data_IF_671011023047
#
_entry.id   IF_671011023047
#
_cell.length_a   1.000
_cell.length_b   1.000
_cell.length_c   1.000
_cell.angle_alpha   90.00
_cell.angle_beta   90.00
_cell.angle_gamma   90.00
#
_symmetry.space_group_name_H-M   'P 1'
#
loop_
_entity.id
_entity.type
_entity.pdbx_description
1 polymer ?
#
# COMPACT_ATOMS: atom_id res chain seq x y z
N UNK A 1 -39.26 2.28 5.45
CA UNK A 1 -38.49 1.55 5.92
C UNK A 1 -37.70 2.17 6.64
N UNK A 2 -36.74 1.66 7.54
CA UNK A 2 -35.48 1.98 7.99
C UNK A 2 -34.42 2.07 7.77
N UNK A 3 -34.14 2.53 5.98
CA UNK A 3 -33.25 2.58 5.32
C UNK A 3 -32.04 3.38 5.69
N UNK A 4 -30.13 3.08 5.80
CA UNK A 4 -29.21 3.50 6.39
C UNK A 4 -28.50 3.49 5.27
N UNK A 5 -27.35 4.71 5.20
CA UNK A 5 -26.29 4.13 4.53
C UNK A 5 -24.85 4.45 4.98
N UNK A 6 -23.80 4.28 4.67
CA UNK A 6 -22.29 4.54 5.63
C UNK A 6 -21.70 5.50 4.02
N UNK A 7 -21.39 6.65 4.70
CA UNK A 7 -20.38 7.72 4.07
C UNK A 7 -18.74 7.48 4.80
N UNK A 8 -18.08 7.12 3.57
CA UNK A 8 -16.79 6.94 4.21
C UNK A 8 -16.15 8.50 3.73
N UNK A 9 -15.26 9.19 4.48
CA UNK A 9 -14.24 10.54 4.26
C UNK A 9 -13.03 10.18 4.87
N UNK A 10 -12.33 10.90 3.97
CA UNK A 10 -10.40 10.92 4.26
C UNK A 10 -10.09 12.48 4.69
N UNK A 11 -9.95 12.79 5.75
CA UNK A 11 -9.55 14.18 6.48
C UNK A 11 -10.77 15.00 6.10
N UNK A 12 -12.47 14.62 6.46
CA UNK A 12 -13.12 15.19 6.38
C UNK A 12 -13.77 15.41 4.69
N UNK A 13 -13.23 14.96 3.97
CA UNK A 13 -13.67 15.10 2.40
C UNK A 13 -13.93 13.33 1.88
N UNK A 14 -15.54 13.24 1.32
CA UNK A 14 -16.03 12.52 1.26
C UNK A 14 -15.75 11.54 -0.07
N UNK A 15 -15.21 10.26 0.18
CA UNK A 15 -14.48 9.52 -0.42
C UNK A 15 -15.17 8.41 -1.42
N UNK A 16 -16.37 8.08 -0.49
CA UNK A 16 -17.18 6.92 -0.70
C UNK A 16 -18.36 6.80 -0.21
N UNK A 17 -19.53 6.07 -0.39
CA UNK A 17 -20.42 5.90 -0.08
C UNK A 17 -21.17 4.24 -0.30
N UNK A 18 -21.81 3.74 0.52
CA UNK A 18 -22.80 2.64 0.67
C UNK A 18 -23.96 2.91 -0.24
N UNK A 19 -25.13 1.80 -0.50
CA UNK A 19 -25.74 1.85 -1.01
C UNK A 19 -27.19 1.79 0.16
N UNK A 20 -28.37 2.78 0.13
CA UNK A 20 -29.50 2.46 0.87
C UNK A 20 -29.79 0.98 1.29
N UNK A 21 -29.99 0.76 2.95
CA UNK A 21 -30.10 -0.81 2.56
C UNK A 21 -31.19 -0.76 3.74
N UNK A 22 -32.34 -1.56 4.06
CA UNK A 22 -32.83 -1.70 5.33
C UNK A 22 -31.57 -1.83 6.57
N UNK A 23 -31.81 -1.64 7.92
CA UNK A 23 -30.52 -1.54 8.81
C UNK A 23 -31.43 -3.10 9.14
N UNK A 24 -30.10 -4.45 8.96
CA UNK A 24 -29.66 -5.64 8.67
C UNK A 24 -28.83 -5.43 9.39
N UNK A 25 -28.32 -7.21 10.23
CA UNK A 25 -27.13 -7.92 9.91
C UNK A 25 -26.82 -7.92 8.45
N UNK A 26 -25.68 -7.58 8.16
CA UNK A 26 -24.88 -7.36 6.71
C UNK A 26 -25.43 -6.84 5.74
N UNK A 27 -25.85 -5.65 6.08
CA UNK A 27 -27.07 -4.44 5.10
C UNK A 27 -26.29 -4.62 4.26
N UNK A 28 -24.90 -4.48 4.11
CA UNK A 28 -23.89 -3.81 2.65
C UNK A 28 -23.02 -4.86 2.17
N UNK A 29 -22.28 -5.62 2.65
CA UNK A 29 -21.34 -6.15 2.22
C UNK A 29 -20.43 -5.51 1.01
N UNK A 30 -19.69 -4.20 0.95
CA UNK A 30 -19.48 -3.90 0.06
C UNK A 30 -18.13 -3.17 0.23
N UNK A 31 -17.19 -3.13 -0.69
CA UNK A 31 -15.56 -3.27 -0.83
C UNK A 31 -15.46 -2.08 -1.46
N UNK A 32 -14.43 -0.89 -0.97
CA UNK A 32 -13.49 0.06 -1.32
C UNK A 32 -12.57 0.21 -1.62
N UNK A 33 -11.59 0.30 -3.11
CA UNK A 33 -10.33 0.86 -2.49
C UNK A 33 -10.25 2.72 -3.17
N UNK A 34 -9.05 3.39 -2.27
CA UNK A 34 -9.48 4.71 -2.18
C UNK A 34 -8.14 4.81 -2.08
N UNK A 35 -7.64 5.73 -2.89
CA UNK A 35 -6.62 6.35 -3.08
C UNK A 35 -6.25 7.30 -1.82
N UNK A 36 -5.07 7.02 -1.15
CA UNK A 36 -4.42 8.17 -0.30
C UNK A 36 -3.70 9.59 -0.56
N UNK A 37 -4.16 10.70 -0.41
CA UNK A 37 -3.19 11.87 -0.59
C UNK A 37 -2.87 12.43 0.82
N UNK A 38 -1.76 11.83 1.59
CA UNK A 38 -1.39 12.50 2.55
C UNK A 38 -2.34 12.08 3.81
N UNK A 39 -3.50 11.35 3.61
CA UNK A 39 -4.66 11.35 4.48
C UNK A 39 -4.39 10.63 5.49
N UNK A 40 -4.73 11.22 6.60
CA UNK A 40 -4.42 10.94 8.11
C UNK A 40 -5.85 10.13 9.00
N UNK A 41 -6.96 10.30 8.58
CA UNK A 41 -7.71 10.14 9.28
C UNK A 41 -8.78 9.55 8.47
N UNK A 42 -9.86 8.40 8.52
CA UNK A 42 -11.13 7.95 8.03
C UNK A 42 -11.96 8.00 9.13
N UNK A 43 -13.00 8.41 8.05
CA UNK A 43 -14.40 8.63 8.82
C UNK A 43 -15.43 8.16 8.16
N UNK A 44 -15.95 7.36 8.87
CA UNK A 44 -17.17 6.07 8.73
C UNK A 44 -18.96 6.77 9.33
N UNK A 45 -19.31 7.81 8.45
CA UNK A 45 -20.70 7.87 9.20
C UNK A 45 -21.68 7.54 8.89
N UNK A 46 -22.79 6.72 9.78
CA UNK A 46 -23.94 6.29 9.08
C UNK A 46 -25.33 7.08 9.36
N UNK A 47 -26.01 7.21 8.20
CA UNK A 47 -26.95 8.16 8.10
C UNK A 47 -28.14 7.27 7.69
N UNK A 48 -29.04 7.91 8.09
CA UNK A 48 -30.76 7.47 8.13
C UNK A 48 -31.26 7.95 6.80
N UNK A 49 -32.06 7.33 6.09
CA UNK A 49 -32.60 7.97 4.71
C UNK A 49 -33.80 8.63 4.99
N UNK A 50 -33.86 9.73 6.35
CA UNK A 50 -35.15 10.30 6.17
C UNK A 50 -34.49 11.75 7.20
N UNK A 51 -35.54 12.48 7.71
CA UNK A 51 -34.80 14.04 8.18
C UNK A 51 -33.81 13.56 9.41
N UNK A 52 -34.17 12.49 9.92
CA UNK A 52 -32.45 12.25 11.49
C UNK A 52 -31.31 12.39 11.05
N UNK A 53 -31.02 11.95 9.36
CA UNK A 53 -29.93 12.27 8.79
C UNK A 53 -28.51 11.44 9.64
N UNK A 54 -27.69 12.17 9.75
CA UNK A 54 -26.34 11.73 10.89
C UNK A 54 -26.83 10.68 11.69
N UNK A 55 -26.97 9.44 11.96
CA UNK A 55 -27.08 8.63 13.19
C UNK A 55 -26.20 8.15 14.14
N UNK A 56 -24.97 7.59 13.18
CA UNK A 56 -24.00 7.35 14.43
C UNK A 56 -22.58 7.39 13.61
N UNK A 57 -21.08 7.21 14.16
CA UNK A 57 -19.84 7.76 13.46
C UNK A 57 -19.08 6.93 13.88
N UNK A 58 -17.79 7.24 13.57
CA UNK A 58 -16.69 6.66 13.47
C UNK A 58 -15.11 7.03 13.05
N UNK A 59 -14.17 7.51 13.77
CA UNK A 59 -13.25 8.27 13.40
C UNK A 59 -12.12 6.99 13.77
N UNK A 60 -11.31 6.66 12.90
CA UNK A 60 -10.14 5.59 12.53
C UNK A 60 -8.86 6.58 12.41
N UNK A 61 -7.44 6.46 13.12
CA UNK A 61 -5.88 6.77 12.46
C UNK A 61 -5.97 6.00 11.50
N UNK A 62 -5.43 6.38 9.99
CA UNK A 62 -5.35 5.65 8.99
C UNK A 62 -3.36 4.73 9.58
N UNK A 63 -2.74 5.65 10.85
CA UNK A 63 -1.41 5.15 10.82
C UNK A 63 -1.58 3.88 11.39
N UNK A 64 -2.58 3.54 12.05
CA UNK A 64 -2.89 2.26 13.03
C UNK A 64 -3.01 1.27 12.35
N UNK A 65 -3.11 1.34 11.12
CA UNK A 65 -3.60 -0.06 9.80
C UNK A 65 -2.34 0.04 9.13
N UNK A 66 -0.87 0.54 9.10
CA UNK A 66 -0.01 0.20 8.58
C UNK A 66 0.79 -1.08 8.00
N UNK A 67 0.86 -1.31 9.42
CA UNK A 67 1.55 -2.72 10.55
C UNK A 67 0.58 -3.72 10.08
N UNK A 68 -0.79 -3.62 10.73
CA UNK A 68 -1.85 -4.43 11.26
C UNK A 68 -2.37 -5.17 9.98
N UNK A 69 -1.86 -6.84 9.73
CA UNK A 69 -2.40 -7.36 8.93
C UNK A 69 -3.89 -7.84 9.37
N UNK A 70 -4.79 -7.27 9.95
CA UNK A 70 -6.01 -7.48 10.40
C UNK A 70 -7.15 -7.97 9.65
N UNK A 71 -7.56 -8.71 9.86
CA UNK A 71 -9.27 -9.60 8.64
C UNK A 71 -9.98 -9.23 8.86
N UNK A 72 -10.56 -8.22 9.65
CA UNK A 72 -11.47 -7.14 10.13
C UNK A 72 -11.52 -7.27 11.59
N UNK A 73 -12.30 -6.57 11.81
CA UNK A 73 -12.39 -5.81 13.45
C UNK A 73 -13.50 -5.13 13.38
N UNK A 74 -14.33 -5.42 14.67
CA UNK A 74 -15.44 -4.89 15.28
C UNK A 74 -15.13 -3.29 15.71
N UNK A 75 -16.10 -2.35 14.91
CA UNK A 75 -15.92 -0.75 15.33
C UNK A 75 -17.23 -0.31 15.98
N UNK A 76 -17.48 0.17 17.47
CA UNK A 76 -18.31 0.78 18.51
C UNK A 76 -18.45 2.30 17.60
N UNK A 77 -19.53 2.28 17.13
CA UNK A 77 -19.95 3.43 16.74
C UNK A 77 -20.68 4.16 17.86
N UNK A 78 -20.41 5.54 17.92
CA UNK A 78 -20.73 6.84 18.93
C UNK A 78 -22.14 6.98 18.10
N UNK A 79 -23.06 7.92 19.11
CA UNK A 79 -23.25 7.53 20.44
C UNK A 79 -23.27 5.59 20.75
N UNK A 80 -23.97 5.05 19.47
CA UNK A 80 -24.19 3.64 19.76
C UNK A 80 -23.96 3.33 18.19
N UNK A 81 -23.74 1.46 18.40
CA UNK A 81 -23.74 0.56 17.30
C UNK A 81 -22.53 0.06 16.74
N UNK A 82 -22.66 -1.11 16.62
CA UNK A 82 -21.85 -2.13 15.83
C UNK A 82 -21.83 -2.01 14.26
N UNK A 83 -20.25 -1.78 14.28
CA UNK A 83 -19.91 -1.76 12.76
C UNK A 83 -18.75 -2.81 12.50
N UNK A 84 -19.08 -3.61 10.77
CA UNK A 84 -17.41 -4.52 11.16
C UNK A 84 -16.88 -4.18 9.66
N UNK A 85 -15.89 -3.77 10.29
CA UNK A 85 -14.72 -3.49 8.84
C UNK A 85 -13.81 -4.01 9.10
N UNK A 86 -13.36 -4.43 7.75
CA UNK A 86 -11.73 -4.79 7.02
C UNK A 86 -11.12 -3.82 6.57
N UNK A 87 -9.51 -3.42 7.02
CA UNK A 87 -9.24 -2.07 6.91
C UNK A 87 -7.76 -3.01 5.97
N UNK A 88 -7.23 -2.20 4.73
CA UNK A 88 -6.20 -2.82 4.59
C UNK A 88 -5.08 -1.94 3.84
N UNK A 89 -4.36 -1.52 4.09
CA UNK A 89 -3.51 -0.52 4.08
C UNK A 89 -2.69 -0.69 2.64
N UNK A 90 -2.48 -0.71 1.70
CA UNK A 90 -1.96 -1.51 0.39
C UNK A 90 -0.66 0.03 0.30
N UNK A 91 0.47 -0.35 0.20
CA UNK A 91 1.29 0.69 -0.34
C UNK A 91 2.01 -0.50 -1.97
N UNK A 92 1.66 0.51 -2.77
CA UNK A 92 1.89 -0.39 -4.17
C UNK A 92 3.40 -0.51 -4.65
N UNK A 93 4.41 0.39 -4.07
CA UNK A 93 5.73 0.56 -3.81
C UNK A 93 6.26 -0.87 -3.05
N UNK A 94 5.45 -1.14 -2.58
CA UNK A 94 6.01 -2.37 -1.14
C UNK A 94 5.20 -3.66 -1.55
N UNK A 95 5.06 -3.85 -2.94
CA UNK A 95 4.61 -5.31 -3.17
C UNK A 95 5.94 -5.73 -3.29
N UNK A 96 5.77 -7.11 -2.26
CA UNK A 96 6.71 -7.84 -1.65
C UNK A 96 7.97 -8.50 -2.63
N UNK A 97 9.19 -7.61 -1.73
CA UNK A 97 10.81 -7.11 -2.99
C UNK A 97 11.17 -8.58 -3.77
N UNK A 98 11.27 -7.96 -5.01
CA UNK A 98 12.05 -9.35 -5.97
C UNK A 98 13.13 -9.81 -5.20
N UNK A 99 12.52 -11.47 -4.84
CA UNK A 99 14.12 -12.29 -4.22
C UNK A 99 15.22 -11.99 -5.14
N UNK A 100 16.25 -10.85 -4.58
CA UNK A 100 17.72 -10.54 -4.73
C UNK A 100 18.18 -11.53 -4.24
N UNK A 101 18.08 -12.56 -5.40
CA UNK A 101 19.14 -13.81 -5.33
C UNK A 101 20.73 -13.46 -5.41
N UNK A 102 21.23 -13.44 -4.37
CA UNK A 102 22.62 -13.12 -4.68
C UNK A 102 22.94 -13.48 -5.43
N UNK A 103 23.73 -12.67 -6.55
CA UNK A 103 24.38 -13.21 -7.98
C UNK A 103 25.81 -14.31 -7.50
N UNK A 104 25.86 -15.64 -7.67
CA UNK A 104 26.50 -16.85 -7.24
C UNK A 104 27.59 -15.85 -7.93
N UNK A 105 28.74 -15.77 -7.10
CA UNK A 105 30.37 -15.11 -6.85
C UNK A 105 30.55 -15.43 -8.37
N UNK A 106 30.69 -14.90 -9.66
CA UNK A 106 30.80 -15.09 -11.51
C UNK A 106 32.29 -15.79 -10.74
N UNK A 107 33.32 -15.64 -10.07
CA UNK A 107 34.48 -16.26 -10.57
C UNK A 107 34.23 -17.47 -9.32
N UNK A 108 34.03 -18.22 -10.39
CA UNK A 108 34.80 -19.93 -10.11
C UNK A 108 35.66 -19.75 -11.33
N UNK A 109 36.79 -19.19 -11.28
CA UNK A 109 37.81 -20.06 -11.97
C UNK A 109 38.30 -20.70 -11.49
N UNK A 110 38.65 -22.09 -11.05
CA UNK A 110 39.32 -23.47 -10.57
C UNK A 110 40.75 -22.81 -11.60
N UNK A 111 41.09 -21.57 -10.99
CA UNK A 111 42.74 -21.51 -11.35
C UNK A 111 43.86 -21.26 -10.08
N UNK A 112 44.39 -22.49 -9.87
CA UNK A 112 45.52 -22.51 -9.43
C UNK A 112 46.32 -21.05 -9.91
N UNK A 113 46.31 -19.94 -8.60
CA UNK A 113 47.68 -18.47 -9.15
C UNK A 113 46.38 -17.22 -9.36
N UNK A 114 45.69 -17.03 -8.18
CA UNK A 114 45.98 -15.13 -8.00
C UNK A 114 46.73 -14.99 -7.33
N UNK A 115 47.07 -13.81 -7.97
CA UNK A 115 48.27 -13.57 -8.00
C UNK A 115 47.53 -12.24 -6.09
N UNK A 116 48.41 -12.25 -4.98
CA UNK A 116 48.29 -12.06 -3.68
C UNK A 116 48.13 -10.20 -4.17
N UNK A 117 47.61 -9.40 -3.22
CA UNK A 117 47.68 -7.87 -3.82
C UNK A 117 49.00 -7.40 -3.91
N UNK A 118 50.30 -7.97 -3.16
CA UNK A 118 51.19 -7.38 -3.10
C UNK A 118 51.88 -7.77 -4.51
N UNK A 119 51.42 -9.04 -5.30
CA UNK A 119 52.50 -9.06 -6.34
C UNK A 119 52.29 -8.28 -7.67
N UNK A 120 51.25 -7.19 -7.79
CA UNK A 120 50.64 -6.57 -8.99
C UNK A 120 51.33 -5.61 -9.17
N UNK A 121 52.36 -5.69 -9.65
CA UNK A 121 53.31 -4.05 -10.22
C UNK A 121 52.29 -3.87 -11.57
N UNK A 122 51.22 -3.25 -11.66
CA UNK A 122 50.43 -2.94 -12.95
C UNK A 122 50.76 -1.52 -13.14
N UNK A 123 52.01 -1.12 -13.68
CA UNK A 123 52.11 0.43 -14.38
C UNK A 123 50.91 0.90 -14.58
N UNK A 124 51.14 2.54 -14.76
CA UNK A 124 49.56 3.36 -14.21
C UNK A 124 49.15 3.26 -15.74
N UNK A 125 50.61 3.03 -16.93
CA UNK A 125 49.79 3.12 -18.25
C UNK A 125 49.34 2.13 -18.98
N UNK A 126 49.32 1.23 -18.07
CA UNK A 126 48.04 0.01 -18.08
C UNK A 126 46.60 0.11 -17.94
N UNK A 127 46.54 0.80 -16.54
CA UNK A 127 45.65 1.48 -16.22
C UNK A 127 44.95 2.67 -17.40
N UNK A 128 45.31 3.18 -17.99
CA UNK A 128 44.65 3.63 -19.22
C UNK A 128 44.03 3.20 -20.35
N UNK A 129 44.67 2.01 -20.97
CA UNK A 129 44.15 1.53 -21.81
C UNK A 129 42.65 0.29 -21.08
N UNK A 130 42.83 -0.46 -19.75
CA UNK A 130 41.96 -0.49 -19.02
C UNK A 130 40.12 0.42 -18.99
N UNK A 131 40.58 1.15 -18.55
CA UNK A 131 39.43 1.88 -18.38
C UNK A 131 38.94 2.74 -19.74
N UNK A 132 39.60 2.82 -21.03
CA UNK A 132 38.68 3.19 -22.48
C UNK A 132 38.06 1.79 -22.92
N UNK A 133 38.14 0.48 -22.37
CA UNK A 133 37.48 -0.47 -23.06
C UNK A 133 36.39 -1.14 -22.17
N UNK A 134 36.24 -0.24 -20.51
CA UNK A 134 35.16 -0.95 -19.99
C UNK A 134 34.54 0.34 -19.92
N UNK A 135 33.67 1.30 -21.35
CA UNK A 135 32.80 1.84 -21.33
C UNK A 135 31.70 1.10 -22.24
N UNK A 136 30.94 0.52 -21.09
CA UNK A 136 29.40 -0.07 -21.63
C UNK A 136 28.80 0.95 -23.23
N UNK A 137 28.61 0.50 -23.78
CA UNK A 137 27.73 1.16 -25.18
C UNK A 137 25.91 1.29 -24.28
N UNK A 138 25.56 2.20 -24.06
CA UNK A 138 24.23 2.56 -23.43
C UNK A 138 23.47 2.61 -24.36
N UNK A 139 22.64 1.48 -25.41
CA UNK A 139 21.88 1.75 -25.66
C UNK A 139 20.31 1.58 -24.62
N UNK A 140 19.65 2.84 -23.91
CA UNK A 140 19.14 2.46 -23.08
C UNK A 140 17.43 3.03 -23.89
N UNK A 141 16.86 1.63 -23.91
CA UNK A 141 15.82 1.91 -24.39
C UNK A 141 14.68 2.01 -23.04
N UNK A 142 14.58 3.55 -23.73
CA UNK A 142 13.33 4.41 -22.47
C UNK A 142 12.71 3.25 -21.95
N UNK A 143 12.53 2.52 -21.12
CA UNK A 143 11.24 1.90 -20.42
C UNK A 143 10.77 3.46 -19.58
N UNK A 144 9.67 3.50 -20.20
CA UNK A 144 8.79 4.54 -19.12
C UNK A 144 8.30 3.82 -18.18
N UNK A 145 9.02 4.50 -17.05
CA UNK A 145 8.72 3.82 -15.63
C UNK A 145 7.59 5.05 -15.09
N UNK A 146 6.58 4.73 -15.17
CA UNK A 146 5.25 5.49 -14.77
C UNK A 146 5.23 5.63 -13.28
N UNK A 147 4.85 7.13 -12.86
CA UNK A 147 5.16 7.22 -11.51
C UNK A 147 4.47 6.16 -10.40
N UNK A 148 5.08 7.04 -9.08
CA UNK A 148 4.27 5.57 -7.66
C UNK A 148 3.11 6.18 -7.97
N UNK A 149 2.04 5.16 -8.36
CA UNK A 149 0.73 5.30 -7.66
C UNK A 149 0.37 4.86 -6.17
N UNK A 150 0.28 6.76 -6.38
CA UNK A 150 -0.31 6.86 -4.71
C UNK A 150 -0.64 5.69 -3.48
N UNK A 151 -0.43 5.79 -2.50
CA UNK A 151 -0.71 4.64 -1.56
C UNK A 151 -2.01 4.60 -1.56
N UNK A 152 -3.03 3.29 -1.11
CA UNK A 152 -4.06 3.25 -1.68
C UNK A 152 -4.65 2.09 -0.12
N UNK A 153 -6.33 2.12 0.07
CA UNK A 153 -6.55 1.67 1.65
C UNK A 153 -7.95 0.50 0.71
N UNK A 154 -7.98 -0.30 0.94
CA UNK A 154 -9.22 -1.27 0.66
C UNK A 154 -10.05 -1.31 2.22
N UNK A 155 -10.97 -0.91 2.16
CA UNK A 155 -11.95 -1.21 3.19
C UNK A 155 -13.14 -1.89 2.68
N UNK A 156 -13.85 -3.04 3.44
CA UNK A 156 -14.56 -3.80 3.33
C UNK A 156 -15.56 -3.66 4.75
N UNK A 157 -16.97 -3.14 4.31
CA UNK A 157 -17.83 -2.34 5.13
C UNK A 157 -19.09 -3.32 5.42
N UNK A 158 -19.45 -3.71 6.65
CA UNK A 158 -20.83 -4.25 6.94
C UNK A 158 -21.24 -3.88 8.07
N UNK A 159 -22.62 -4.04 8.44
CA UNK A 159 -23.14 -3.56 9.32
C UNK A 159 -23.86 -4.45 10.49
N UNK A 160 -23.84 -4.94 11.52
CA UNK A 160 -24.37 -5.79 12.72
C UNK A 160 -25.28 -4.77 13.11
N UNK A 161 -26.43 -4.69 12.93
CA UNK A 161 -27.58 -4.34 13.79
C UNK A 161 -27.50 -5.79 14.48
#
# INVERSE_FOLDING_TARGET
>A
ADDIMAVIKLDNQTVAQTSWRPCSQQAWDQRFSIELDKSRELEIGIYWKDWRSLCAVKFLRLEEFIDDVRHGMALQLEPQGLLFAEIKFLNPMISRKPKLQRQRKIFKQQVKNFPRANQMNINVATWGRLLKRSAPSLHNSRNSESPPSGETIDIYITLDC
#
